data_IF_970443891744
#
_entry.id   IF_970443891744
#
_cell.length_a   1.000
_cell.length_b   1.000
_cell.length_c   1.000
_cell.angle_alpha   90.00
_cell.angle_beta   90.00
_cell.angle_gamma   90.00
#
_symmetry.space_group_name_H-M   'P 1'
#
loop_
_entity.id
_entity.type
_entity.pdbx_description
1 polymer ?
#
# COMPACT_ATOMS: atom_id res chain seq x y z
N UNK A 1 -29.60 -12.02 -8.44
CA UNK A 1 -28.00 -11.98 -8.62
C UNK A 1 -27.56 -11.01 -7.69
N UNK A 2 -26.50 -11.07 -6.92
CA UNK A 2 -25.94 -10.32 -6.32
C UNK A 2 -24.95 -9.35 -7.02
N UNK A 3 -24.91 -7.74 -7.47
CA UNK A 3 -24.19 -6.98 -8.10
C UNK A 3 -22.73 -7.23 -7.62
N UNK A 4 -21.89 -8.15 -8.51
CA UNK A 4 -20.69 -8.24 -8.88
C UNK A 4 -19.89 -6.86 -9.38
N UNK A 5 -18.69 -6.90 -8.94
CA UNK A 5 -18.08 -5.96 -8.98
C UNK A 5 -16.96 -6.63 -10.59
N UNK A 6 -15.66 -5.41 -10.82
CA UNK A 6 -15.18 -6.07 -11.83
C UNK A 6 -14.03 -6.74 -11.12
N UNK A 7 -13.33 -6.36 -9.64
CA UNK A 7 -12.40 -7.26 -9.28
C UNK A 7 -12.81 -8.46 -9.01
N UNK A 8 -13.75 -8.86 -8.22
CA UNK A 8 -14.94 -9.91 -7.88
C UNK A 8 -15.32 -10.60 -9.33
N UNK A 9 -15.38 -10.20 -10.29
CA UNK A 9 -15.63 -11.06 -11.70
C UNK A 9 -14.36 -11.71 -12.00
N UNK A 10 -13.21 -10.93 -11.97
CA UNK A 10 -11.84 -11.06 -12.50
C UNK A 10 -11.97 -11.90 -11.37
N UNK A 11 -11.48 -12.10 -9.76
CA UNK A 11 -11.55 -13.35 -9.13
C UNK A 11 -12.50 -14.62 -9.84
N UNK A 12 -13.55 -14.45 -10.03
CA UNK A 12 -14.45 -15.87 -10.38
C UNK A 12 -13.71 -16.10 -11.25
N UNK A 13 -13.66 -15.42 -12.80
CA UNK A 13 -12.24 -16.30 -13.87
C UNK A 13 -11.44 -16.77 -13.31
N UNK A 14 -10.29 -16.22 -12.47
CA UNK A 14 -9.44 -17.13 -12.14
C UNK A 14 -9.29 -18.24 -11.19
N UNK A 15 -10.54 -18.16 -10.37
CA UNK A 15 -10.94 -19.41 -9.74
C UNK A 15 -11.30 -20.72 -10.97
N UNK A 16 -12.33 -20.16 -11.64
CA UNK A 16 -12.64 -21.06 -12.76
C UNK A 16 -11.82 -21.26 -13.24
N UNK A 17 -10.44 -20.83 -13.85
CA UNK A 17 -9.21 -21.19 -14.48
C UNK A 17 -8.15 -22.12 -13.23
N UNK A 18 -8.38 -21.83 -12.32
CA UNK A 18 -7.85 -22.93 -11.21
C UNK A 18 -8.52 -23.88 -11.43
N UNK A 19 -9.99 -24.14 -11.03
CA UNK A 19 -10.55 -25.27 -10.68
C UNK A 19 -10.30 -26.14 -12.20
N UNK A 20 -10.55 -25.81 -13.48
CA UNK A 20 -10.05 -26.48 -14.82
C UNK A 20 -9.03 -26.75 -14.66
N UNK A 21 -7.84 -26.00 -14.32
CA UNK A 21 -6.34 -26.98 -14.02
C UNK A 21 -6.33 -28.04 -13.21
N UNK A 22 -6.90 -28.16 -12.07
CA UNK A 22 -7.26 -29.23 -11.25
C UNK A 22 -7.75 -30.29 -11.67
N UNK A 23 -8.83 -29.81 -12.27
CA UNK A 23 -10.16 -31.08 -12.67
C UNK A 23 -9.06 -31.91 -13.81
N UNK A 24 -8.05 -31.03 -14.86
CA UNK A 24 -6.93 -31.97 -15.46
C UNK A 24 -5.64 -32.55 -14.87
N UNK A 25 -5.89 -31.98 -14.14
CA UNK A 25 -5.16 -32.94 -13.03
C UNK A 25 -5.46 -34.25 -12.05
N UNK A 26 -6.63 -34.17 -11.76
CA UNK A 26 -7.10 -35.29 -11.37
C UNK A 26 -7.52 -36.34 -12.44
N UNK A 27 -8.51 -35.99 -13.46
CA UNK A 27 -8.25 -36.86 -14.70
C UNK A 27 -7.10 -37.51 -15.05
N UNK A 28 -5.72 -36.68 -15.52
CA UNK A 28 -4.37 -37.59 -14.99
C UNK A 28 -4.07 -38.22 -14.39
N UNK A 29 -4.48 -37.77 -12.98
CA UNK A 29 -3.94 -38.55 -12.10
C UNK A 29 -4.82 -39.49 -11.71
N UNK A 30 -6.04 -40.06 -12.49
CA UNK A 30 -7.07 -41.18 -12.57
C UNK A 30 -7.75 -41.36 -11.36
N UNK A 31 -7.90 -40.19 -10.42
CA UNK A 31 -8.18 -40.50 -9.22
C UNK A 31 -9.67 -39.47 -9.43
N UNK A 32 -10.25 -39.00 -9.94
CA UNK A 32 -11.48 -38.07 -10.85
C UNK A 32 -11.80 -38.25 -11.15
N UNK A 33 -12.79 -38.44 -12.36
CA UNK A 33 -13.47 -38.22 -14.11
C UNK A 33 -14.54 -38.07 -13.99
N UNK A 34 -15.03 -36.87 -14.35
CA UNK A 34 -16.16 -36.41 -14.69
C UNK A 34 -16.76 -37.40 -16.06
N UNK A 35 -18.34 -37.66 -15.87
CA UNK A 35 -18.71 -38.39 -16.80
C UNK A 35 -18.97 -37.27 -17.96
N UNK A 36 -18.18 -37.69 -19.65
CA UNK A 36 -18.70 -36.81 -20.85
C UNK A 36 -19.47 -35.91 -20.77
N UNK A 37 -20.55 -36.01 -20.74
CA UNK A 37 -22.03 -35.23 -20.96
C UNK A 37 -21.94 -34.14 -19.53
N UNK A 38 -21.35 -34.47 -18.34
CA UNK A 38 -21.11 -33.47 -17.40
C UNK A 38 -20.12 -32.66 -17.54
N UNK A 39 -18.86 -33.18 -17.88
CA UNK A 39 -17.73 -32.26 -18.46
C UNK A 39 -18.41 -31.15 -19.39
N UNK A 40 -18.50 -31.47 -20.71
CA UNK A 40 -19.46 -30.50 -21.98
C UNK A 40 -20.38 -29.30 -21.12
N UNK A 41 -20.91 -30.10 -20.57
CA UNK A 41 -22.21 -28.94 -19.90
C UNK A 41 -21.23 -28.44 -19.03
N UNK A 42 -20.28 -28.24 -18.39
CA UNK A 42 -19.81 -27.92 -17.41
C UNK A 42 -18.56 -26.59 -17.92
N UNK A 43 -18.31 -27.07 -19.15
CA UNK A 43 -17.45 -26.42 -20.11
C UNK A 43 -18.14 -25.33 -20.50
N UNK A 44 -19.34 -25.58 -21.22
CA UNK A 44 -20.40 -24.41 -21.69
C UNK A 44 -20.64 -23.58 -20.92
N UNK A 45 -21.10 -24.08 -19.39
CA UNK A 45 -21.61 -23.59 -18.40
C UNK A 45 -20.39 -22.11 -17.75
N UNK A 46 -19.40 -22.74 -18.04
CA UNK A 46 -17.91 -22.00 -17.85
C UNK A 46 -17.72 -21.02 -19.02
N UNK A 47 -17.47 -20.84 -20.14
CA UNK A 47 -17.72 -20.62 -21.31
C UNK A 47 -18.50 -19.04 -21.66
N UNK A 48 -19.69 -19.41 -21.14
CA UNK A 48 -20.97 -18.78 -21.31
C UNK A 48 -21.05 -17.76 -19.85
N UNK A 49 -20.37 -18.36 -18.87
CA UNK A 49 -19.74 -17.07 -17.73
C UNK A 49 -19.11 -16.32 -17.96
N UNK A 50 -17.62 -16.97 -18.53
CA UNK A 50 -16.49 -16.18 -18.92
C UNK A 50 -16.61 -14.41 -19.79
N UNK A 51 -17.86 -15.48 -21.05
CA UNK A 51 -18.13 -14.45 -21.87
C UNK A 51 -18.91 -13.18 -21.25
N UNK A 52 -19.93 -13.53 -20.29
CA UNK A 52 -20.82 -12.88 -19.79
C UNK A 52 -19.83 -11.97 -18.99
N UNK A 53 -18.62 -12.26 -18.33
CA UNK A 53 -17.79 -11.18 -17.48
C UNK A 53 -17.05 -10.23 -18.12
N UNK A 54 -16.79 -10.43 -19.72
CA UNK A 54 -15.89 -9.96 -20.96
C UNK A 54 -16.89 -9.04 -21.05
N UNK A 55 -18.23 -9.32 -21.86
CA UNK A 55 -19.10 -8.18 -22.24
C UNK A 55 -19.67 -7.36 -21.40
N UNK A 56 -19.52 -7.58 -19.84
CA UNK A 56 -20.14 -6.27 -18.78
C UNK A 56 -18.69 -5.92 -18.09
N UNK A 57 -17.69 -6.20 -17.72
CA UNK A 57 -16.72 -5.81 -17.26
C UNK A 57 -14.88 -5.65 -18.21
N UNK A 58 -14.91 -6.27 -19.32
CA UNK A 58 -13.34 -6.23 -20.16
C UNK A 58 -12.35 -7.03 -19.54
N UNK A 59 -12.75 -8.54 -19.08
CA UNK A 59 -11.75 -9.22 -18.18
C UNK A 59 -11.26 -10.14 -18.80
N UNK A 60 -9.57 -9.85 -18.68
CA UNK A 60 -8.63 -10.47 -19.62
C UNK A 60 -8.68 -12.05 -18.99
N UNK A 61 -8.85 -12.57 -20.34
CA UNK A 61 -9.14 -14.19 -20.28
C UNK A 61 -7.73 -15.37 -19.80
N UNK A 62 -6.87 -14.48 -19.80
CA UNK A 62 -5.49 -15.71 -19.88
C UNK A 62 -4.08 -14.92 -18.85
N UNK A 63 -3.67 -16.26 -18.83
CA UNK A 63 -2.25 -16.12 -17.47
C UNK A 63 -0.69 -15.07 -18.02
N UNK A 64 -1.26 -15.39 -19.48
CA UNK A 64 -0.09 -14.21 -20.10
C UNK A 64 -0.77 -13.22 -20.54
N UNK A 65 -1.79 -12.63 -20.29
CA UNK A 65 -2.65 -11.36 -20.12
C UNK A 65 -2.19 -10.99 -18.71
N UNK A 66 -2.31 -11.80 -17.92
CA UNK A 66 -1.77 -10.99 -16.81
C UNK A 66 -0.32 -10.73 -16.20
N UNK A 67 0.55 -11.84 -17.13
CA UNK A 67 1.99 -11.48 -16.87
C UNK A 67 2.08 -9.96 -17.71
N UNK A 68 1.25 -9.95 -18.82
CA UNK A 68 1.91 -8.69 -19.59
C UNK A 68 1.23 -7.41 -18.89
N UNK A 69 -0.37 -7.51 -17.68
CA UNK A 69 -0.62 -6.23 -17.12
C UNK A 69 0.13 -6.14 -15.60
N UNK A 70 1.19 -7.10 -15.61
CA UNK A 70 2.01 -6.41 -14.41
C UNK A 70 2.92 -5.94 -15.55
N UNK A 71 3.82 -6.61 -16.37
CA UNK A 71 4.21 -5.39 -16.98
C UNK A 71 4.21 -3.65 -17.30
N UNK A 72 3.07 -3.49 -17.73
CA UNK A 72 2.17 -2.38 -18.16
C UNK A 72 1.77 -1.71 -17.02
N UNK A 73 1.75 -2.65 -15.73
CA UNK A 73 1.20 -1.80 -14.71
C UNK A 73 2.86 -1.06 -14.03
N UNK A 74 4.16 -1.45 -14.23
CA UNK A 74 5.01 -1.30 -13.79
C UNK A 74 5.72 -0.36 -14.80
N UNK A 75 5.64 -0.59 -16.07
CA UNK A 75 6.03 0.59 -17.41
C UNK A 75 5.26 2.31 -17.26
N UNK A 76 3.65 1.81 -16.84
CA UNK A 76 2.81 2.89 -16.79
C UNK A 76 3.20 3.47 -15.11
N UNK A 77 3.87 2.70 -14.28
CA UNK A 77 4.56 3.89 -13.00
C UNK A 77 5.23 4.46 -13.16
N UNK A 78 6.72 3.61 -13.81
CA UNK A 78 7.86 3.97 -14.35
C UNK A 78 7.49 5.45 -15.15
N UNK A 79 6.41 5.35 -15.74
CA UNK A 79 6.22 6.29 -16.88
C UNK A 79 5.76 7.60 -16.20
N UNK A 80 5.00 7.68 -15.17
CA UNK A 80 3.89 8.14 -14.29
C UNK A 80 5.19 8.96 -13.71
N UNK A 81 6.22 8.47 -13.01
CA UNK A 81 7.13 8.84 -12.30
C UNK A 81 8.36 9.80 -12.97
N UNK A 82 8.43 9.22 -14.06
CA UNK A 82 9.73 10.02 -15.25
C UNK A 82 8.82 11.15 -15.76
N UNK A 83 7.41 11.18 -15.96
CA UNK A 83 6.86 12.47 -16.77
C UNK A 83 6.85 13.57 -15.02
N UNK A 84 6.42 12.92 -14.19
CA UNK A 84 6.02 14.00 -13.07
C UNK A 84 7.50 14.55 -12.86
N UNK A 85 8.89 13.28 -12.79
CA UNK A 85 9.92 14.39 -12.60
C UNK A 85 10.34 15.01 -13.73
N UNK A 86 10.11 14.62 -15.01
CA UNK A 86 10.29 15.66 -16.42
C UNK A 86 9.92 17.19 -16.68
N UNK A 87 8.47 17.28 -15.83
CA UNK A 87 7.56 18.09 -15.46
C UNK A 87 8.53 18.94 -14.43
N UNK A 88 8.85 18.65 -13.30
CA UNK A 88 9.62 19.23 -12.22
C UNK A 88 10.99 19.56 -12.66
N UNK A 89 11.70 18.63 -13.46
CA UNK A 89 12.92 19.59 -13.90
C UNK A 89 12.45 20.98 -15.30
N UNK A 90 11.84 20.53 -15.86
CA UNK A 90 11.30 21.63 -16.95
C UNK A 90 11.40 22.64 -16.31
N UNK A 91 10.70 22.71 -15.87
CA UNK A 91 10.38 23.90 -14.75
C UNK A 91 11.38 24.37 -14.02
N UNK A 92 12.35 23.75 -13.43
CA UNK A 92 13.89 24.26 -12.73
C UNK A 92 14.35 24.58 -13.41
N UNK A 93 14.54 24.37 -14.87
CA UNK A 93 15.38 24.49 -15.75
C UNK A 93 15.19 25.91 -16.12
N UNK A 94 13.90 26.27 -16.72
CA UNK A 94 13.47 27.43 -17.36
C UNK A 94 12.90 28.30 -16.83
N UNK A 95 12.68 28.62 -15.35
CA UNK A 95 11.35 29.18 -14.68
C UNK A 95 12.23 30.64 -14.79
N UNK A 96 13.52 30.95 -14.14
CA UNK A 96 14.16 32.05 -13.97
C UNK A 96 13.92 32.97 -15.26
N UNK A 97 14.06 32.21 -16.52
CA UNK A 97 14.21 32.72 -17.59
C UNK A 97 12.59 33.63 -17.80
N UNK A 98 11.89 33.28 -17.17
CA UNK A 98 10.40 34.24 -17.60
C UNK A 98 10.09 35.08 -16.56
N UNK A 99 9.26 35.93 -17.47
CA UNK A 99 8.88 36.97 -16.39
C UNK A 99 7.66 36.76 -15.00
N UNK A 100 7.29 37.27 -14.51
CA UNK A 100 6.44 37.00 -13.45
C UNK A 100 4.97 36.79 -13.65
N UNK A 101 4.46 37.63 -14.76
CA UNK A 101 3.08 37.25 -15.42
C UNK A 101 3.07 36.09 -15.62
N UNK A 102 4.24 35.70 -16.90
CA UNK A 102 4.02 34.29 -17.65
C UNK A 102 4.40 33.33 -17.01
N UNK A 103 5.19 33.36 -15.69
CA UNK A 103 5.69 32.33 -14.77
C UNK A 103 3.99 31.72 -14.26
N UNK A 104 3.16 32.60 -13.44
CA UNK A 104 2.04 32.51 -13.18
C UNK A 104 1.02 31.81 -14.51
N UNK A 105 1.22 32.66 -15.11
CA UNK A 105 0.20 32.25 -16.46
C UNK A 105 0.50 30.51 -16.91
N UNK A 106 1.84 30.20 -17.48
CA UNK A 106 2.30 28.98 -17.04
C UNK A 106 1.37 27.88 -15.75
N UNK A 107 1.84 28.08 -15.23
CA UNK A 107 1.95 27.29 -13.64
C UNK A 107 0.21 27.16 -13.37
N UNK A 108 -0.49 27.94 -13.59
CA UNK A 108 -1.90 27.96 -13.46
C UNK A 108 -2.28 27.41 -15.00
N UNK A 109 -2.01 27.78 -15.85
CA UNK A 109 -2.52 27.42 -17.21
C UNK A 109 -1.89 25.37 -17.21
N UNK A 110 -0.95 24.94 -16.62
CA UNK A 110 -0.49 23.88 -16.93
C UNK A 110 -0.89 22.92 -15.91
N UNK A 111 -1.93 23.39 -15.02
CA UNK A 111 -2.26 22.66 -13.79
C UNK A 111 -3.78 22.45 -14.08
N UNK A 112 -4.79 23.25 -14.94
CA UNK A 112 -5.58 23.06 -15.79
C UNK A 112 -5.99 22.51 -16.98
N UNK A 113 -4.95 22.41 -17.63
CA UNK A 113 -4.40 21.81 -18.77
C UNK A 113 -4.11 20.42 -18.38
N UNK A 114 -3.57 19.80 -17.37
CA UNK A 114 -3.55 18.79 -16.92
C UNK A 114 -4.28 18.27 -15.90
N UNK A 115 -5.47 18.75 -15.39
CA UNK A 115 -6.41 17.63 -14.86
C UNK A 115 -7.79 17.92 -15.85
N UNK A 116 -7.91 19.17 -16.81
CA UNK A 116 -8.94 18.76 -17.95
C UNK A 116 -8.36 16.98 -18.94
N UNK A 117 -7.10 17.23 -18.89
CA UNK A 117 -6.09 16.17 -19.74
C UNK A 117 -6.88 14.74 -19.04
N UNK A 118 -6.60 15.04 -17.76
CA UNK A 118 -6.94 13.70 -16.70
C UNK A 118 -8.41 13.52 -17.26
N UNK A 119 -9.19 14.52 -16.90
CA UNK A 119 -10.64 14.29 -17.41
C UNK A 119 -10.96 13.75 -18.99
N UNK A 120 -10.32 14.29 -19.60
CA UNK A 120 -10.86 13.47 -21.21
C UNK A 120 -9.99 12.04 -21.46
N UNK A 121 -9.05 11.81 -20.64
CA UNK A 121 -8.27 10.45 -21.04
C UNK A 121 -9.10 9.44 -19.98
N UNK A 122 -10.11 9.94 -18.86
CA UNK A 122 -10.69 9.52 -18.16
C UNK A 122 -11.75 8.71 -18.89
N UNK A 123 -12.25 9.91 -19.48
CA UNK A 123 -13.44 9.64 -19.85
C UNK A 123 -13.35 8.48 -21.60
N UNK A 124 -12.43 8.59 -22.18
CA UNK A 124 -11.69 7.82 -23.01
C UNK A 124 -11.15 6.16 -22.88
N UNK A 125 -10.28 6.10 -21.77
CA UNK A 125 -9.88 5.16 -21.32
C UNK A 125 -10.45 4.43 -20.42
N UNK A 126 -10.88 3.15 -21.02
CA UNK A 126 -11.58 1.93 -20.63
C UNK A 126 -10.74 0.74 -19.20
N UNK A 127 -9.55 1.27 -19.60
CA UNK A 127 -8.36 0.27 -18.92
C UNK A 127 -7.79 1.29 -17.68
N UNK A 128 -8.18 2.19 -17.57
CA UNK A 128 -7.47 3.33 -16.55
C UNK A 128 -6.18 3.26 -16.37
N UNK A 129 -5.28 2.75 -17.23
CA UNK A 129 -3.99 2.95 -16.82
C UNK A 129 -3.60 3.89 -17.29
N UNK A 130 -3.98 5.05 -18.41
CA UNK A 130 -3.20 6.16 -19.06
C UNK A 130 -4.19 7.34 -18.44
N UNK A 131 -5.51 7.36 -17.68
CA UNK A 131 -6.17 8.16 -16.78
C UNK A 131 -5.17 8.06 -15.46
N UNK A 132 -4.64 6.92 -15.01
CA UNK A 132 -3.68 7.23 -13.35
C UNK A 132 -2.12 7.56 -13.85
N UNK A 133 -2.11 7.88 -15.24
CA UNK A 133 -0.61 8.63 -15.85
C UNK A 133 -1.14 9.91 -15.70
N UNK A 134 -2.12 10.16 -16.62
CA UNK A 134 -2.42 11.44 -16.34
C UNK A 134 -2.69 12.59 -14.86
N UNK A 135 -3.56 11.48 -14.24
CA UNK A 135 -3.54 12.21 -12.89
C UNK A 135 -2.33 12.11 -12.03
N UNK A 136 -1.29 11.36 -12.12
CA UNK A 136 -0.18 11.76 -11.34
C UNK A 136 0.03 12.72 -12.51
N UNK A 137 0.70 13.18 -12.79
CA UNK A 137 0.85 14.59 -13.50
C UNK A 137 0.26 15.69 -13.52
N UNK A 138 -1.07 15.78 -13.16
CA UNK A 138 -2.15 16.56 -12.78
C UNK A 138 -1.73 16.91 -11.31
N UNK A 139 -1.56 15.78 -10.77
CA UNK A 139 -0.83 16.00 -9.14
C UNK A 139 0.62 16.41 -9.15
N UNK A 140 1.04 16.12 -9.87
CA UNK A 140 2.95 17.09 -10.05
C UNK A 140 2.87 18.34 -10.15
N UNK A 141 1.74 18.84 -10.94
CA UNK A 141 1.96 20.22 -11.47
C UNK A 141 0.91 20.83 -10.78
N UNK A 142 0.27 20.28 -9.73
CA UNK A 142 -0.72 21.20 -8.73
C UNK A 142 0.53 21.31 -7.71
N UNK A 143 1.14 20.41 -7.61
CA UNK A 143 2.06 20.62 -6.20
C UNK A 143 3.48 21.19 -6.36
N UNK A 144 3.92 21.61 -7.82
CA UNK A 144 4.56 22.29 -8.47
C UNK A 144 4.02 23.63 -8.46
N UNK A 145 2.69 23.99 -9.27
CA UNK A 145 1.89 24.90 -8.94
C UNK A 145 2.13 25.88 -7.54
N UNK A 146 1.39 25.14 -6.31
CA UNK A 146 1.56 25.51 -5.12
C UNK A 146 2.73 26.09 -4.47
N UNK A 147 4.15 25.38 -4.70
CA UNK A 147 5.03 25.23 -4.39
C UNK A 147 6.13 26.90 -4.93
N UNK A 148 6.13 26.55 -6.21
CA UNK A 148 6.17 27.77 -7.09
C UNK A 148 5.81 29.07 -7.16
N UNK A 149 4.33 29.19 -6.93
CA UNK A 149 3.55 30.60 -6.76
C UNK A 149 4.47 30.62 -5.27
N UNK A 150 4.07 29.87 -3.79
CA UNK A 150 5.02 30.16 -2.56
C UNK A 150 5.72 30.78 -2.91
N UNK A 151 7.14 30.34 -4.02
CA UNK A 151 8.27 31.00 -4.09
C UNK A 151 8.13 32.33 -4.79
N UNK A 152 7.45 32.54 -5.74
CA UNK A 152 7.28 34.27 -6.05
C UNK A 152 6.74 34.70 -5.62
N UNK A 153 5.32 34.82 -4.27
CA UNK A 153 4.89 35.60 -3.45
C UNK A 153 5.59 35.63 -2.11
N UNK A 154 6.66 34.77 -2.07
CA UNK A 154 7.47 34.75 -1.04
C UNK A 154 6.61 34.87 0.56
N UNK A 155 5.76 33.19 0.56
CA UNK A 155 4.76 33.10 1.22
C UNK A 155 5.75 32.08 2.33
N UNK A 156 5.50 32.40 3.08
CA UNK A 156 6.57 31.54 4.12
C UNK A 156 5.74 30.42 3.97
N UNK A 157 6.64 29.17 4.11
CA UNK A 157 6.34 27.97 4.22
C UNK A 157 5.54 27.46 5.78
N UNK A 158 4.23 26.65 4.99
CA UNK A 158 3.66 25.74 6.44
C UNK A 158 3.08 24.36 6.44
N UNK A 159 2.97 24.18 7.18
CA UNK A 159 2.44 22.67 7.02
C UNK A 159 0.53 23.06 6.89
N UNK A 160 -0.33 23.94 6.59
CA UNK A 160 -1.50 24.09 5.89
C UNK A 160 -1.25 23.53 4.27
N UNK A 161 -0.12 23.78 3.44
CA UNK A 161 0.35 23.55 2.26
C UNK A 161 -0.05 22.13 1.83
N UNK A 162 0.16 21.05 2.93
CA UNK A 162 -0.17 19.43 2.91
C UNK A 162 -1.71 19.16 2.50
N UNK A 163 -2.66 20.37 3.48
CA UNK A 163 -3.66 20.03 2.70
C UNK A 163 -4.40 19.97 1.60
N UNK A 164 -4.12 21.43 0.49
CA UNK A 164 -4.51 21.29 -0.47
C UNK A 164 -4.41 19.92 -1.60
N UNK A 165 -2.83 19.74 -1.28
CA UNK A 165 -1.74 18.52 -1.89
C UNK A 165 -2.83 17.01 -1.49
N UNK A 166 -3.28 17.04 -0.09
CA UNK A 166 -3.96 16.00 0.42
C UNK A 166 -5.23 15.57 -0.73
N UNK A 167 -6.04 16.97 -0.61
CA UNK A 167 -7.69 16.61 -0.94
C UNK A 167 -7.17 16.24 -2.50
N UNK A 168 -6.50 17.53 -3.18
CA UNK A 168 -6.30 17.34 -4.60
C UNK A 168 -5.97 15.61 -4.99
N UNK A 169 -4.98 14.98 -4.16
CA UNK A 169 -4.89 13.50 -4.60
C UNK A 169 -5.74 12.37 -4.26
N UNK A 170 -6.56 12.77 -3.10
CA UNK A 170 -7.73 12.20 -3.12
C UNK A 170 -8.65 12.19 -3.82
N UNK A 171 -8.87 13.34 -4.27
CA UNK A 171 -9.85 13.46 -5.26
C UNK A 171 -9.76 12.58 -6.42
N UNK A 172 -8.63 12.94 -6.51
CA UNK A 172 -7.70 12.24 -8.11
C UNK A 172 -7.55 10.60 -7.75
N UNK A 173 -7.02 10.64 -6.71
CA UNK A 173 -7.32 8.62 -6.09
C UNK A 173 -8.63 8.36 -6.28
N UNK A 174 -9.80 8.66 -5.94
CA UNK A 174 -10.82 8.33 -5.77
C UNK A 174 -11.64 8.21 -7.62
N UNK A 175 -11.12 9.64 -8.07
CA UNK A 175 -11.88 9.15 -9.80
C UNK A 175 -11.27 8.38 -10.22
N UNK A 176 -9.35 8.16 -10.37
CA UNK A 176 -9.06 7.94 -11.80
C UNK A 176 -8.88 6.02 -11.21
N UNK A 177 -9.03 5.35 -9.35
CA UNK A 177 -8.80 4.49 -9.20
C UNK A 177 -7.51 4.37 -8.94
N UNK A 178 -6.70 5.46 -8.43
CA UNK A 178 -5.24 5.60 -8.36
C UNK A 178 -5.05 5.52 -7.27
N UNK A 179 -4.22 3.83 -7.10
CA UNK A 179 -3.65 3.58 -5.56
C UNK A 179 -2.60 4.51 -4.54
N UNK A 180 -1.50 4.84 -5.93
CA UNK A 180 -0.53 5.82 -5.96
C UNK A 180 -0.81 7.14 -5.29
N UNK A 181 -1.91 7.87 -5.89
CA UNK A 181 -2.20 9.05 -5.37
C UNK A 181 -2.90 8.67 -4.10
N UNK A 182 -3.66 7.85 -3.69
CA UNK A 182 -3.83 7.74 -2.21
C UNK A 182 -3.47 7.53 -1.27
N UNK A 183 -2.02 6.66 -2.08
CA UNK A 183 -0.64 6.73 -0.86
C UNK A 183 0.31 7.81 -0.62
N UNK A 184 -0.20 8.72 -1.73
CA UNK A 184 0.32 10.36 -1.64
C UNK A 184 -0.27 10.98 -1.04
N UNK A 185 -2.06 11.33 -1.10
CA UNK A 185 -2.61 11.78 -0.21
C UNK A 185 -2.77 11.06 1.66
N UNK A 186 -2.42 9.84 1.74
CA UNK A 186 -2.61 9.46 3.20
C UNK A 186 -0.82 9.71 3.49
N UNK A 187 -0.06 9.58 2.87
CA UNK A 187 1.47 10.26 3.48
C UNK A 187 1.42 11.79 3.70
N UNK A 188 0.46 13.08 2.51
CA UNK A 188 0.27 14.54 2.87
C UNK A 188 -0.72 14.22 4.32
N UNK A 189 -1.49 13.71 4.90
CA UNK A 189 -2.50 13.55 5.57
C UNK A 189 -2.07 13.09 6.94
N UNK A 190 -0.54 12.48 6.66
CA UNK A 190 0.08 12.09 7.89
C UNK A 190 0.74 12.93 7.92
N UNK A 191 1.85 13.37 7.15
CA UNK A 191 2.50 14.71 7.56
C UNK A 191 1.85 16.00 8.41
N UNK A 192 0.19 16.63 7.42
CA UNK A 192 0.14 17.20 8.25
C UNK A 192 -0.49 17.36 9.48
N UNK A 193 -0.96 15.96 9.82
CA UNK A 193 -1.40 15.68 11.62
C UNK A 193 -0.06 15.22 12.48
N UNK A 194 0.77 14.92 12.17
CA UNK A 194 2.02 14.78 12.93
C UNK A 194 2.53 16.46 12.71
N UNK A 195 2.82 17.00 12.04
CA UNK A 195 3.04 18.16 11.65
C UNK A 195 1.64 19.21 12.81
N UNK A 196 0.67 19.03 12.98
CA UNK A 196 -0.05 19.85 13.97
C UNK A 196 -0.30 19.24 15.37
N UNK A 197 0.49 18.11 15.59
CA UNK A 197 0.76 17.13 17.02
C UNK A 197 1.96 18.05 17.45
N UNK A 198 3.45 18.17 16.76
CA UNK A 198 3.90 18.64 16.96
C UNK A 198 4.29 19.99 17.10
N UNK A 199 2.96 20.76 16.58
CA UNK A 199 3.29 22.44 16.78
C UNK A 199 2.21 22.79 18.47
N UNK A 200 1.47 21.49 18.95
CA UNK A 200 1.40 21.58 19.98
C UNK A 200 1.94 21.58 21.00
N UNK A 201 3.07 20.88 20.99
CA UNK A 201 4.42 20.93 21.54
C UNK A 201 5.70 21.47 21.74
N UNK A 202 4.91 22.69 20.47
CA UNK A 202 6.10 23.62 20.28
C UNK A 202 7.25 23.16 19.19
N UNK A 203 7.06 22.37 18.68
CA UNK A 203 8.03 22.08 17.43
C UNK A 203 7.61 22.92 16.49
N UNK A 204 8.43 23.10 15.60
CA UNK A 204 8.68 24.07 13.83
C UNK A 204 7.95 22.71 13.36
N UNK A 205 7.17 23.15 12.15
CA UNK A 205 6.37 21.83 11.45
C UNK A 205 7.61 20.91 11.06
N UNK A 206 8.57 20.89 9.95
CA UNK A 206 9.13 20.28 9.76
C UNK A 206 10.32 19.91 10.43
N UNK A 207 10.31 19.89 12.00
CA UNK A 207 11.01 19.35 12.44
C UNK A 207 9.94 17.86 13.24
N UNK A 208 8.92 17.38 12.50
CA UNK A 208 8.08 16.37 12.82
C UNK A 208 8.68 14.80 13.25
N UNK A 209 9.89 14.90 12.83
CA UNK A 209 10.76 13.68 12.57
C UNK A 209 11.64 13.46 14.00
N UNK A 210 11.70 14.90 14.63
CA UNK A 210 12.26 14.81 15.98
C UNK A 210 11.67 14.18 17.04
N UNK A 211 10.32 13.96 16.94
CA UNK A 211 9.37 13.46 17.82
C UNK A 211 8.42 12.30 16.80
N UNK A 212 9.25 11.03 16.72
CA UNK A 212 8.43 10.25 16.05
C UNK A 212 6.83 9.62 16.41
N UNK A 213 6.98 9.77 17.76
CA UNK A 213 5.31 9.64 18.44
C UNK A 213 4.40 10.85 17.70
N UNK A 214 4.33 11.52 17.04
CA UNK A 214 4.00 12.69 15.99
C UNK A 214 2.54 11.63 14.78
N UNK A 215 3.26 10.93 14.61
CA UNK A 215 2.57 9.96 13.78
C UNK A 215 1.42 8.69 13.97
N UNK A 216 1.56 8.20 15.67
CA UNK A 216 0.60 7.55 16.32
C UNK A 216 -0.90 8.22 15.80
N UNK A 217 -1.47 9.51 16.33
CA UNK A 217 -2.55 9.76 16.16
C UNK A 217 -2.64 9.50 14.64
N UNK A 218 -2.60 9.68 13.70
CA UNK A 218 -2.57 9.60 12.01
C UNK A 218 -2.55 8.44 11.88
N UNK A 219 -1.97 7.51 11.79
CA UNK A 219 -2.01 6.03 11.93
C UNK A 219 -3.30 5.80 12.48
N UNK A 220 -3.51 6.03 13.93
CA UNK A 220 -4.89 5.84 14.54
C UNK A 220 -5.99 5.80 13.55
N UNK A 221 -6.13 7.34 13.11
CA UNK A 221 -7.17 7.78 12.10
C UNK A 221 -7.21 6.76 10.72
N UNK A 222 -6.10 7.21 10.48
CA UNK A 222 -6.10 6.46 8.85
C UNK A 222 -6.41 4.72 9.01
N UNK A 223 -5.94 4.10 9.83
CA UNK A 223 -6.72 2.77 9.94
C UNK A 223 -7.99 2.21 9.97
N UNK A 224 -8.58 3.46 10.93
CA UNK A 224 -10.41 3.52 11.41
C UNK A 224 -10.88 3.98 10.05
N UNK A 225 -10.64 4.24 8.89
CA UNK A 225 -11.05 4.89 7.75
C UNK A 225 -11.68 3.47 6.94
N UNK A 226 -10.79 2.31 6.86
CA UNK A 226 -11.26 1.42 6.21
C UNK A 226 -12.64 0.56 7.15
N UNK A 227 -12.53 0.71 8.31
CA UNK A 227 -13.50 0.12 9.16
C UNK A 227 -14.64 0.89 9.20
N UNK A 228 -15.01 2.04 9.22
CA UNK A 228 -15.78 3.16 9.19
C UNK A 228 -16.74 3.48 8.05
N UNK A 229 -15.84 3.36 6.97
CA UNK A 229 -16.21 3.44 5.74
C UNK A 229 -16.12 1.92 4.86
N UNK A 230 -16.99 1.41 3.76
CA UNK A 230 -17.35 0.60 2.98
C UNK A 230 -17.02 0.45 1.77
N UNK A 231 -15.39 0.54 1.20
CA UNK A 231 -14.65 0.92 0.18
C UNK A 231 -14.90 -0.44 -0.93
N UNK A 232 -16.00 -0.94 -1.14
CA UNK A 232 -16.52 -1.96 -1.93
C UNK A 232 -15.99 -2.23 -3.64
N UNK A 233 -16.22 -0.63 -3.57
CA UNK A 233 -16.01 -0.53 -4.82
C UNK A 233 -15.13 -0.04 -5.51
N UNK A 234 -14.05 -0.01 -4.77
CA UNK A 234 -12.36 0.87 -4.72
C UNK A 234 -11.26 -0.86 -4.44
N UNK A 235 -10.98 -1.66 -5.56
CA UNK A 235 -10.57 -2.75 -5.11
C UNK A 235 -8.77 -2.09 -4.95
N UNK A 236 -8.38 -2.34 -3.78
CA UNK A 236 -7.23 -2.20 -3.04
C UNK A 236 -7.15 -1.21 -2.26
N UNK A 237 -8.32 -0.01 -2.36
CA UNK A 237 -7.36 1.17 -1.46
C UNK A 237 -7.60 0.39 0.05
N UNK A 238 -8.07 -0.21 0.27
CA UNK A 238 -8.66 -0.64 1.61
C UNK A 238 -7.11 -1.22 2.47
N UNK A 239 -6.54 -2.27 1.52
CA UNK A 239 -5.26 -2.46 2.14
C UNK A 239 -3.88 -1.11 1.86
N UNK A 240 -4.26 0.01 1.20
CA UNK A 240 -3.51 1.00 1.19
C UNK A 240 -3.26 1.42 2.46
N UNK A 241 -4.62 2.25 2.64
CA UNK A 241 -4.92 2.66 4.13
C UNK A 241 -4.46 1.60 5.26
N UNK A 242 -4.52 0.24 5.12
CA UNK A 242 -4.01 -0.63 6.53
C UNK A 242 -2.26 -0.27 5.99
N UNK A 243 -2.25 -0.38 5.04
CA UNK A 243 -0.22 -1.17 5.01
C UNK A 243 -0.04 0.73 5.69
N UNK A 244 -0.02 1.81 5.10
CA UNK A 244 0.53 2.76 5.24
C UNK A 244 0.03 3.66 7.25
N UNK A 245 -1.26 2.81 7.36
CA UNK A 245 -1.72 2.93 8.35
C UNK A 245 -0.83 2.46 9.71
N UNK A 246 -0.13 1.18 9.09
CA UNK A 246 0.16 0.46 9.92
C UNK A 246 2.12 0.81 10.01
N UNK A 247 2.42 1.02 8.77
CA UNK A 247 3.83 1.97 8.23
C UNK A 247 3.82 3.34 9.82
N UNK A 248 2.98 4.25 9.26
CA UNK A 248 3.07 4.99 10.43
C UNK A 248 2.54 5.22 12.39
N UNK A 249 2.89 3.71 12.44
CA UNK A 249 2.91 3.04 13.95
C UNK A 249 4.31 2.04 14.17
N UNK A 250 4.21 1.54 13.07
CA UNK A 250 5.55 0.59 13.22
C UNK A 250 6.74 1.33 13.25
N UNK A 251 7.04 1.99 12.00
CA UNK A 251 8.37 3.18 12.18
C UNK A 251 8.65 4.16 12.94
N UNK A 252 7.90 4.97 13.66
CA UNK A 252 8.19 5.82 14.48
C UNK A 252 8.68 4.58 15.80
N UNK A 253 7.87 3.45 16.16
CA UNK A 253 8.06 2.37 17.33
C UNK A 253 9.47 1.98 17.01
N UNK A 254 9.48 1.61 16.03
CA UNK A 254 11.30 1.24 15.20
C UNK A 254 12.08 2.07 15.69
N UNK A 255 12.14 3.88 15.33
CA UNK A 255 12.54 4.68 15.78
C UNK A 255 12.48 4.95 16.89
N UNK A 256 11.86 4.97 17.74
CA UNK A 256 12.07 5.09 19.22
C UNK A 256 12.46 4.13 20.60
N UNK A 257 12.22 2.84 19.47
CA UNK A 257 12.88 1.49 20.01
C UNK A 257 14.39 1.66 20.38
N UNK A 258 15.33 2.22 19.07
CA UNK A 258 16.54 2.32 19.13
C UNK A 258 16.73 4.28 20.10
N UNK A 259 16.27 4.92 19.72
CA UNK A 259 16.63 6.33 19.76
C UNK A 259 15.30 6.91 20.24
N UNK A 260 15.72 6.41 21.97
CA UNK A 260 14.33 6.92 23.16
C UNK A 260 14.34 8.64 23.02
N UNK A 261 15.34 8.96 22.98
CA UNK A 261 15.89 10.48 22.75
C UNK A 261 14.91 11.31 22.59
N UNK A 262 14.38 11.01 20.91
CA UNK A 262 13.22 11.79 20.10
C UNK A 262 11.21 11.35 21.20
N UNK A 263 11.28 10.84 22.03
CA UNK A 263 10.50 10.79 23.12
C UNK A 263 9.70 12.01 23.60
N UNK A 264 8.37 11.98 23.96
CA UNK A 264 7.86 12.90 24.82
C UNK A 264 7.70 12.24 25.94
N UNK A 265 8.20 11.28 26.47
CA UNK A 265 7.89 10.55 27.39
C UNK A 265 9.34 11.92 28.42
N UNK A 266 9.32 11.86 29.75
CA UNK A 266 10.78 12.73 30.55
C UNK A 266 11.05 11.09 31.35
N UNK A 267 11.45 10.07 30.53
CA UNK A 267 12.19 8.55 31.17
C UNK A 267 13.32 8.97 30.82
N UNK A 268 13.96 7.79 31.32
CA UNK A 268 15.74 7.33 30.70
C UNK A 268 15.47 6.86 29.73
N UNK A 269 16.50 7.34 28.56
CA UNK A 269 15.87 6.98 26.91
C UNK A 269 16.38 4.85 26.69
N UNK A 270 17.08 4.89 28.06
CA UNK A 270 17.27 3.19 27.88
C UNK A 270 15.71 2.95 27.99
N UNK A 271 14.98 3.18 29.42
CA UNK A 271 13.87 2.74 29.57
C UNK A 271 12.74 2.73 28.54
N UNK A 272 12.80 3.60 27.72
CA UNK A 272 11.99 4.38 26.21
C UNK A 272 12.12 3.49 25.32
N UNK A 273 13.46 3.03 25.18
CA UNK A 273 13.81 2.33 24.17
C UNK A 273 13.36 1.14 24.29
N UNK A 274 13.53 0.37 25.52
CA UNK A 274 12.75 -0.74 25.87
C UNK A 274 11.39 -0.77 25.97
N UNK A 275 10.75 -0.04 26.24
CA UNK A 275 9.42 -0.03 26.78
C UNK A 275 8.60 0.29 25.12
N UNK A 276 9.62 0.96 24.41
CA UNK A 276 8.87 0.88 22.79
C UNK A 276 8.89 -0.79 21.88
N UNK A 277 10.38 -1.33 22.36
CA UNK A 277 10.72 -2.45 21.49
C UNK A 277 9.70 -3.19 22.37
N UNK A 278 9.32 -3.56 23.21
CA UNK A 278 8.16 -4.41 24.21
C UNK A 278 6.77 -3.80 23.22
N UNK A 279 6.59 -2.67 23.00
CA UNK A 279 5.60 -2.33 22.95
C UNK A 279 5.37 -2.83 21.06
N UNK A 280 6.50 -2.92 20.42
CA UNK A 280 7.01 -3.21 18.98
C UNK A 280 6.45 -5.07 19.13
N UNK A 281 6.84 -5.45 20.08
CA UNK A 281 6.58 -6.66 19.57
C UNK A 281 4.60 -7.24 19.77
N UNK A 282 4.50 -6.69 21.43
CA UNK A 282 3.13 -6.56 21.46
C UNK A 282 2.27 -6.42 20.32
N UNK A 283 2.51 -5.09 19.53
CA UNK A 283 1.49 -4.39 18.62
C UNK A 283 1.55 -5.66 17.61
N UNK A 284 2.96 -5.93 17.08
CA UNK A 284 3.09 -6.49 15.83
C UNK A 284 2.26 -8.04 16.01
N UNK A 285 2.51 -8.87 17.15
CA UNK A 285 1.47 -9.56 17.44
C UNK A 285 0.03 -9.37 17.36
N UNK A 286 -0.49 -8.58 17.70
CA UNK A 286 -1.72 -8.21 18.17
C UNK A 286 -2.62 -7.86 16.27
N UNK A 287 -1.43 -6.96 15.71
CA UNK A 287 -1.63 -6.95 14.30
C UNK A 287 -1.74 -7.94 13.39
N UNK A 288 -0.75 -9.11 13.65
CA UNK A 288 -0.80 -10.42 13.60
C UNK A 288 -2.25 -11.13 13.54
N UNK A 289 -2.92 -11.33 14.56
CA UNK A 289 -3.77 -11.86 15.27
C UNK A 289 -4.90 -10.86 14.95
N UNK A 290 -4.95 -9.88 14.71
CA UNK A 290 -5.95 -8.91 14.12
C UNK A 290 -6.39 -9.59 12.36
N UNK A 291 -5.37 -9.53 11.87
CA UNK A 291 -4.77 -9.88 10.52
C UNK A 291 -5.44 -11.44 9.95
N UNK A 292 -4.87 -12.27 11.18
CA UNK A 292 -5.37 -14.24 10.74
C UNK A 292 -7.26 -13.56 11.16
N UNK A 293 -7.59 -13.48 12.22
CA UNK A 293 -8.64 -13.13 12.51
C UNK A 293 -10.09 -12.62 11.29
N UNK A 294 -9.13 -11.63 10.95
CA UNK A 294 -10.13 -11.00 10.05
C UNK A 294 -9.89 -11.42 8.54
N UNK A 295 -9.32 -12.51 8.26
CA UNK A 295 -8.75 -12.80 6.58
C UNK A 295 -8.03 -11.58 6.27
N UNK A 296 -7.40 -10.83 6.36
CA UNK A 296 -6.99 -9.87 5.69
C UNK A 296 -5.11 -9.95 6.02
N UNK A 297 -4.97 -10.21 4.68
CA UNK A 297 -3.22 -11.22 4.42
C UNK A 297 -2.28 -9.89 4.68
N UNK A 298 -3.07 -8.92 4.43
CA UNK A 298 -1.98 -7.89 4.21
C UNK A 298 -1.56 -6.85 5.96
N UNK A 299 -2.67 -7.12 6.70
CA UNK A 299 -2.11 -6.75 7.98
C UNK A 299 -1.52 -7.84 8.32
N UNK A 300 -1.50 -9.09 8.35
CA UNK A 300 -0.94 -9.91 9.27
C UNK A 300 0.88 -10.05 8.16
N UNK A 301 0.64 -9.80 7.05
CA UNK A 301 1.87 -9.63 6.25
C UNK A 301 2.54 -8.38 6.99
N UNK A 302 1.73 -7.38 6.79
CA UNK A 302 2.73 -6.16 7.27
C UNK A 302 3.37 -6.62 9.17
N UNK A 303 2.21 -7.07 9.77
CA UNK A 303 2.97 -7.27 11.43
C UNK A 303 3.82 -8.37 11.12
N UNK A 304 3.85 -9.43 10.65
CA UNK A 304 5.01 -10.33 10.63
C UNK A 304 6.15 -9.59 10.39
N UNK A 305 5.85 -8.50 8.90
CA UNK A 305 7.61 -7.96 8.73
C UNK A 305 8.13 -7.48 9.72
N UNK A 306 7.13 -6.40 10.82
CA UNK A 306 8.11 -5.23 11.70
C UNK A 306 8.71 -6.43 12.83
N UNK A 307 7.03 -7.72 12.94
CA UNK A 307 7.58 -8.37 13.93
C UNK A 307 9.42 -9.31 13.64
N UNK A 308 9.79 -9.40 12.68
CA UNK A 308 11.20 -10.20 12.20
C UNK A 308 11.83 -8.94 12.35
N UNK A 309 11.54 -7.47 11.53
CA UNK A 309 12.33 -6.77 11.97
C UNK A 309 12.68 -5.90 13.67
N UNK A 310 11.72 -6.04 14.55
CA UNK A 310 12.35 -5.52 15.94
C UNK A 310 13.19 -6.74 16.24
N UNK A 311 12.93 -8.40 15.76
CA UNK A 311 13.48 -9.29 16.40
C UNK A 311 14.62 -9.08 16.14
N UNK A 312 15.10 -8.84 14.40
CA UNK A 312 16.70 -8.68 13.96
C UNK A 312 17.11 -7.85 14.85
N UNK A 313 16.25 -6.43 14.83
CA UNK A 313 17.14 -5.01 15.61
C UNK A 313 17.57 -5.59 17.09
N UNK A 314 16.75 -6.15 17.84
CA UNK A 314 17.46 -7.01 18.97
C UNK A 314 18.45 -7.75 18.77
N UNK A 315 18.97 -9.56 18.30
CA UNK A 315 19.90 -9.64 17.96
C UNK A 315 20.75 -9.22 17.48
N UNK A 316 20.82 -7.96 16.74
CA UNK A 316 21.80 -7.12 16.17
C UNK A 316 22.71 -6.35 17.77
N UNK A 317 21.58 -6.10 18.01
CA UNK A 317 21.75 -4.93 19.22
C UNK A 317 22.71 -5.79 20.78
N UNK A 318 22.03 -7.52 20.93
CA UNK A 318 22.94 -7.76 21.57
C UNK A 318 24.25 -8.86 21.03
N UNK A 319 24.51 -9.16 19.76
CA UNK A 319 25.30 -10.06 19.77
C UNK A 319 26.58 -9.41 18.37
N UNK A 320 25.87 -8.17 18.15
CA UNK A 320 26.58 -8.06 16.97
C UNK A 320 28.20 -7.87 17.64
N UNK A 321 28.86 -6.73 18.45
CA UNK A 321 29.58 -6.71 18.80
C UNK A 321 30.28 -7.88 20.07
N UNK A 322 29.30 -8.49 20.26
CA UNK A 322 29.88 -10.00 21.03
C UNK A 322 30.28 -10.97 20.45
N UNK A 323 30.03 -11.14 19.17
CA UNK A 323 30.55 -12.50 18.69
C UNK A 323 31.16 -12.18 16.97
N UNK A 324 32.21 -12.59 16.61
CA UNK A 324 32.35 -12.39 15.10
C UNK A 324 30.81 -12.86 14.42
N UNK A 325 31.06 -11.93 12.92
CA UNK A 325 30.22 -11.70 12.20
C UNK A 325 29.54 -13.29 11.27
N UNK A 326 29.89 -14.08 11.61
CA UNK A 326 29.95 -15.52 11.05
C UNK A 326 28.61 -16.08 11.57
N UNK A 327 28.99 -16.26 12.98
CA UNK A 327 28.47 -16.56 14.38
C UNK A 327 27.37 -16.15 14.20
N UNK A 328 27.55 -15.07 14.11
CA UNK A 328 26.19 -13.83 14.12
C UNK A 328 24.87 -14.75 13.50
N UNK A 329 25.29 -14.32 12.08
CA UNK A 329 24.27 -15.35 11.08
C UNK A 329 23.70 -16.52 11.03
N UNK A 330 25.01 -17.25 11.56
CA UNK A 330 24.85 -18.81 12.18
C UNK A 330 23.49 -18.83 13.39
N UNK A 331 23.71 -18.21 14.03
CA UNK A 331 22.60 -18.05 15.35
C UNK A 331 21.35 -17.48 15.19
N UNK A 332 21.19 -16.50 13.76
CA UNK A 332 19.85 -15.86 13.22
C UNK A 332 19.60 -17.06 12.30
N UNK A 333 20.36 -17.96 11.76
CA UNK A 333 19.54 -18.98 10.92
C UNK A 333 19.23 -19.65 12.03
N UNK A 334 19.47 -19.97 12.94
CA UNK A 334 19.11 -21.17 13.80
C UNK A 334 18.16 -21.05 14.55
N UNK A 335 17.95 -19.64 15.06
CA UNK A 335 16.58 -19.23 15.54
C UNK A 335 15.35 -19.11 14.83
N UNK A 336 15.58 -18.54 12.95
CA UNK A 336 14.19 -18.56 12.17
C UNK A 336 14.11 -20.46 12.26
N UNK A 337 15.34 -21.14 11.91
CA UNK A 337 14.84 -22.56 11.74
C UNK A 337 13.87 -23.15 13.23
N UNK A 338 14.63 -22.86 14.10
CA UNK A 338 13.53 -22.93 15.70
C UNK A 338 12.24 -22.64 15.23
N UNK A 339 11.87 -20.96 14.78
CA UNK A 339 10.27 -20.67 14.73
C UNK A 339 9.57 -21.73 13.59
N UNK A 340 10.94 -22.00 12.61
CA UNK A 340 9.85 -22.65 11.64
C UNK A 340 9.63 -23.61 12.61
N UNK A 341 10.23 -24.55 13.41
CA UNK A 341 10.22 -25.64 13.48
C UNK A 341 8.74 -25.70 14.51
N UNK A 342 8.10 -25.07 15.94
CA UNK A 342 7.66 -24.05 16.63
C UNK A 342 6.26 -24.40 15.48
N UNK A 343 6.47 -23.51 14.43
CA UNK A 343 5.57 -23.12 13.59
C UNK A 343 4.97 -24.45 12.97
N UNK A 344 5.77 -25.24 12.57
CA UNK A 344 5.55 -26.43 12.01
C UNK A 344 4.43 -27.25 12.75
N UNK A 345 5.12 -27.60 14.26
CA UNK A 345 4.91 -28.35 15.12
C UNK A 345 3.15 -27.79 15.43
N UNK A 346 3.03 -26.25 15.85
CA UNK A 346 1.38 -25.80 16.08
C UNK A 346 1.07 -25.78 14.58
N UNK A 347 0.93 -26.13 13.85
CA UNK A 347 0.58 -26.62 12.50
C UNK A 347 0.14 -27.91 11.56
N UNK A 348 0.70 -28.68 12.67
CA UNK A 348 0.38 -30.67 12.95
C UNK A 348 -1.28 -30.48 12.86
N UNK A 349 -1.67 -31.20 12.36
CA UNK A 349 -2.83 -30.46 11.92
C UNK A 349 -4.67 -30.31 13.13
N UNK A 350 -4.90 -28.97 12.66
CA UNK A 350 -6.21 -29.33 14.09
C UNK A 350 -6.75 -30.29 12.47
N UNK A 351 -6.81 -31.95 12.30
CA UNK A 351 -6.54 -32.46 11.52
C UNK A 351 -7.86 -33.47 11.73
N UNK A 352 -8.96 -32.93 11.10
CA UNK A 352 -9.76 -34.19 10.40
C UNK A 352 -9.80 -35.49 11.02
N UNK A 353 -10.85 -35.31 12.51
CA UNK A 353 -11.38 -36.60 12.77
C UNK A 353 -11.42 -37.69 12.15
N UNK A 354 -10.57 -38.57 12.07
CA UNK A 354 -10.60 -40.23 11.16
C UNK A 354 -11.69 -40.15 11.22
N UNK A 355 -12.65 -40.20 9.84
CA UNK A 355 -13.07 -41.09 9.42
C UNK A 355 -13.24 -42.29 9.56
N UNK A 356 -13.38 -43.15 10.52
CA UNK A 356 -12.66 -44.60 10.71
C UNK A 356 -14.19 -44.86 10.14
N UNK A 357 -14.37 -45.57 9.00
CA UNK A 357 -15.33 -46.39 8.19
C UNK A 357 -15.67 -47.88 9.48
N UNK A 358 -16.93 -47.90 9.98
CA UNK A 358 -17.28 -49.15 10.21
C UNK A 358 -18.38 -49.36 9.51
#
# INVERSE_FOLDING_TARGET
>A
MQPIDRAQAQQRANDILVFQRELQRLDQEQAFRLEPAQARQLADYHLALLDSYRDRFDIDHDLRSQQLSLGMRVASFFGALAFAASVFLLFYRFWGLFPTVAQVAILIGSAFAAFFATLWVQAKDASGYFSKLAAMVAFACFVLDLTMLGQIFNVTPSDLALVPWALYALLLAYLCNARLLLAAAILCVMGFIAARVGTWGGGYWLSVGERPENFFPAAALIFAVPLCFEQRNFSGFAVIYRVFALLGLFLPMLVLANWGSGSYLALPSALIEGLYQVAGFVAAALVIWLGARRNWADVSNTGITFFVIFLYTKFFDWWWEAMPKYLFFLVLGLSALLILLVLRRLRTPLGIAARTDA
#
